data_IF_717851500422
#
_entry.id   IF_717851500422
#
_cell.length_a   1.000
_cell.length_b   1.000
_cell.length_c   1.000
_cell.angle_alpha   90.00
_cell.angle_beta   90.00
_cell.angle_gamma   90.00
#
_symmetry.space_group_name_H-M   'P 1'
#
loop_
_entity.id
_entity.type
_entity.pdbx_description
1 polymer ?
#
# COMPACT_ATOMS: atom_id res chain seq x y z
N UNK A 1 2.02 13.85 6.23
CA UNK A 1 3.23 12.07 6.93
C UNK A 1 2.03 10.98 6.27
N UNK A 2 0.57 10.88 6.54
CA UNK A 2 -0.05 9.47 6.65
C UNK A 2 -0.16 9.07 4.78
N UNK A 3 -0.48 10.61 4.21
CA UNK A 3 -0.60 10.33 2.80
C UNK A 3 0.63 10.16 1.90
N UNK A 4 1.79 10.34 2.30
CA UNK A 4 2.91 9.91 1.56
C UNK A 4 3.35 8.53 1.76
N UNK A 5 3.15 7.76 2.74
CA UNK A 5 3.01 6.68 3.07
C UNK A 5 1.70 5.60 2.30
N UNK A 6 0.66 6.29 2.85
CA UNK A 6 -0.57 5.34 2.50
C UNK A 6 -0.88 5.36 0.70
N UNK A 7 -0.67 6.67 0.49
CA UNK A 7 -1.47 7.11 -0.89
C UNK A 7 -0.26 7.29 -1.87
N UNK A 8 1.04 7.21 -1.14
CA UNK A 8 2.13 7.34 -2.16
C UNK A 8 2.88 5.92 -2.22
N UNK A 9 4.19 5.80 -1.41
CA UNK A 9 4.94 4.93 -0.97
C UNK A 9 4.62 3.52 -1.21
N UNK A 10 3.52 3.13 -0.07
CA UNK A 10 3.36 1.98 -0.18
C UNK A 10 2.57 1.13 -1.38
N UNK A 11 1.57 1.65 -2.35
CA UNK A 11 0.75 1.46 -3.05
C UNK A 11 1.78 1.62 -4.65
N UNK A 12 3.18 2.09 -4.43
CA UNK A 12 4.20 2.31 -5.37
C UNK A 12 5.18 1.31 -5.40
N UNK A 13 5.39 0.31 -4.17
CA UNK A 13 6.09 -0.49 -3.79
C UNK A 13 5.15 -1.75 -4.47
N UNK A 14 3.94 -2.14 -4.28
CA UNK A 14 3.29 -3.17 -4.62
C UNK A 14 2.95 -2.83 -6.04
N UNK A 15 2.70 -1.91 -7.17
CA UNK A 15 3.01 -1.47 -8.22
C UNK A 15 4.42 -2.50 -9.02
N UNK A 16 5.06 -1.89 -8.16
CA UNK A 16 6.42 -2.32 -8.44
C UNK A 16 6.75 -3.86 -8.57
N UNK A 17 6.37 -4.61 -7.42
CA UNK A 17 6.18 -6.15 -7.29
C UNK A 17 5.42 -6.51 -8.21
N UNK A 18 4.78 -5.79 -8.81
CA UNK A 18 2.87 -6.71 -9.36
C UNK A 18 3.40 -6.18 -11.35
N UNK A 19 3.97 -5.40 -11.59
CA UNK A 19 4.14 -5.01 -12.84
C UNK A 19 6.25 -4.88 -13.33
N UNK A 20 7.00 -4.81 -12.38
CA UNK A 20 8.05 -4.44 -13.07
C UNK A 20 9.09 -5.94 -12.98
N UNK A 21 8.43 -6.83 -12.69
CA UNK A 21 9.03 -8.05 -12.85
C UNK A 21 9.69 -8.52 -14.42
N UNK A 22 9.52 -7.55 -15.39
CA UNK A 22 10.01 -7.45 -16.90
C UNK A 22 11.48 -6.80 -16.38
N UNK A 23 11.64 -6.13 -15.75
CA UNK A 23 12.84 -5.35 -15.30
C UNK A 23 13.95 -6.41 -15.11
N UNK A 24 15.41 -6.34 -15.51
CA UNK A 24 16.22 -6.84 -15.44
C UNK A 24 16.48 -7.31 -13.75
N UNK A 25 16.99 -8.01 -13.52
CA UNK A 25 17.56 -8.32 -12.01
C UNK A 25 16.51 -7.95 -10.92
N UNK A 26 17.04 -8.15 -9.75
CA UNK A 26 16.08 -7.78 -8.81
C UNK A 26 15.64 -6.79 -8.20
N UNK A 27 15.28 -5.75 -9.42
CA UNK A 27 15.07 -4.47 -9.51
C UNK A 27 13.70 -3.69 -9.08
N UNK A 28 12.97 -4.56 -9.23
CA UNK A 28 11.29 -4.66 -8.61
C UNK A 28 11.14 -4.68 -7.32
N UNK A 29 12.11 -5.90 -6.45
CA UNK A 29 12.36 -5.89 -5.25
C UNK A 29 13.31 -5.11 -4.25
N UNK A 30 13.75 -4.41 -4.68
CA UNK A 30 14.34 -3.42 -4.26
C UNK A 30 13.63 -2.19 -4.29
N UNK A 31 13.12 -1.67 -5.14
CA UNK A 31 12.28 -0.88 -5.29
C UNK A 31 11.26 -1.20 -4.41
N UNK A 32 10.16 -2.28 -4.38
CA UNK A 32 9.27 -2.86 -3.09
C UNK A 32 9.63 -2.72 -2.05
N UNK A 33 10.76 -3.06 -1.44
CA UNK A 33 11.56 -3.41 -0.51
C UNK A 33 11.62 -1.80 0.31
N UNK A 34 12.06 -1.00 -0.82
CA UNK A 34 12.60 0.43 0.44
C UNK A 34 11.34 1.35 0.09
N UNK A 35 10.54 1.23 -0.58
CA UNK A 35 9.45 1.96 -0.78
C UNK A 35 8.43 1.65 0.29
N UNK A 36 8.20 0.12 0.75
CA UNK A 36 7.70 -0.74 1.78
C UNK A 36 8.23 0.38 2.88
N UNK A 37 9.54 0.27 3.40
CA UNK A 37 9.86 0.57 4.79
C UNK A 37 9.79 2.55 4.49
N UNK A 38 10.00 3.00 3.81
CA UNK A 38 9.94 4.58 3.85
C UNK A 38 8.47 4.56 3.93
N UNK A 39 7.48 4.29 3.57
CA UNK A 39 6.16 4.33 3.81
C UNK A 39 6.16 3.79 5.44
N UNK A 40 6.43 2.88 6.38
CA UNK A 40 6.33 2.46 7.36
C UNK A 40 6.74 3.77 8.08
N UNK A 41 8.08 4.12 8.17
CA UNK A 41 8.76 4.86 8.51
C UNK A 41 8.34 5.91 9.00
N UNK A 42 7.79 6.70 7.67
CA UNK A 42 6.57 7.81 7.53
C UNK A 42 5.87 7.88 8.65
N UNK A 43 4.83 6.19 8.37
CA UNK A 43 3.96 6.18 9.55
C UNK A 43 4.11 6.57 10.65
N UNK A 44 5.15 5.18 11.13
CA UNK A 44 5.90 6.12 12.56
C UNK A 44 5.48 7.14 13.15
N UNK A 45 6.49 8.06 12.19
CA UNK A 45 7.00 9.64 12.30
C UNK A 45 5.16 10.53 12.31
N UNK A 46 4.55 10.29 11.53
CA UNK A 46 3.07 10.55 11.63
C UNK A 46 2.86 10.27 12.85
N UNK A 47 2.78 9.21 13.21
CA UNK A 47 2.51 8.90 14.81
C UNK A 47 2.61 9.31 16.00
N UNK A 48 4.25 9.49 16.00
CA UNK A 48 4.74 10.16 16.68
C UNK A 48 4.18 12.01 17.18
N UNK A 49 4.17 12.43 15.93
CA UNK A 49 3.71 14.10 15.76
C UNK A 49 2.24 14.05 16.52
N UNK A 50 1.49 12.64 15.99
CA UNK A 50 0.36 13.15 16.85
C UNK A 50 0.49 12.38 18.28
N UNK A 51 1.08 11.87 18.68
CA UNK A 51 1.15 11.80 20.17
C UNK A 51 1.88 12.89 20.87
N UNK A 52 2.92 13.30 20.28
CA UNK A 52 3.61 14.67 21.02
C UNK A 52 2.51 16.12 20.68
N UNK A 53 1.85 16.02 19.66
CA UNK A 53 0.90 17.38 19.74
C UNK A 53 -0.74 17.28 20.26
N UNK A 54 -1.05 15.86 20.65
CA UNK A 54 -2.47 16.06 21.05
C UNK A 54 -2.30 15.07 22.27
N UNK A 55 -0.80 14.86 23.16
CA UNK A 55 -0.85 14.60 24.30
C UNK A 55 -1.68 13.03 24.48
N UNK A 56 -2.15 12.34 23.46
CA UNK A 56 -2.54 11.10 23.85
C UNK A 56 -3.84 10.99 22.43
N UNK A 57 -4.39 9.62 23.04
CA UNK A 57 -5.23 9.18 21.73
C UNK A 57 -6.67 9.12 22.36
N UNK A 58 -7.47 9.46 21.29
CA UNK A 58 -8.49 9.35 21.37
C UNK A 58 -9.49 8.43 20.53
N UNK A 59 -9.04 7.16 20.79
CA UNK A 59 -9.75 5.94 20.88
C UNK A 59 -10.75 5.83 20.12
N UNK A 60 -11.84 6.33 20.45
CA UNK A 60 -13.49 6.30 20.06
C UNK A 60 -13.36 6.91 18.59
N UNK A 61 -12.53 7.50 18.36
CA UNK A 61 -12.83 8.60 16.61
C UNK A 61 -12.39 6.93 15.84
N UNK A 62 -13.85 6.83 14.51
CA UNK A 62 -13.67 6.22 13.90
C UNK A 62 -12.49 6.21 12.72
N UNK A 63 -11.83 7.52 12.55
CA UNK A 63 -9.98 7.46 12.17
C UNK A 63 -9.43 6.74 12.83
N UNK A 64 -9.35 6.81 14.24
CA UNK A 64 -8.46 6.35 15.29
C UNK A 64 -8.32 4.72 15.46
N UNK A 65 -9.39 4.23 15.34
CA UNK A 65 -9.76 2.78 15.15
C UNK A 65 -9.12 2.09 14.10
N UNK A 66 -9.43 3.01 12.49
CA UNK A 66 -8.83 2.46 11.26
C UNK A 66 -7.41 2.72 10.73
N UNK A 67 -7.09 3.40 11.66
CA UNK A 67 -5.86 3.78 11.73
C UNK A 67 -4.91 3.13 12.33
N UNK A 68 -5.16 2.30 13.59
CA UNK A 68 -4.85 1.57 14.01
C UNK A 68 -4.77 0.27 13.77
N UNK A 69 -5.89 0.15 12.44
CA UNK A 69 -6.29 -1.67 11.93
C UNK A 69 -5.03 -0.90 10.85
N UNK A 70 -4.90 -0.03 10.14
CA UNK A 70 -3.99 -0.01 8.92
C UNK A 70 -2.22 0.02 9.67
N UNK A 71 -2.22 0.52 10.57
CA UNK A 71 -0.73 0.20 11.23
C UNK A 71 -0.48 -1.29 11.37
N UNK A 72 -1.37 -1.98 11.84
CA UNK A 72 -1.49 -3.46 12.37
C UNK A 72 -1.07 -4.20 11.13
N UNK A 73 -1.95 -3.96 9.92
CA UNK A 73 -1.71 -4.91 8.93
C UNK A 73 -0.76 -3.94 7.77
N UNK A 74 -0.47 -3.00 8.03
CA UNK A 74 1.02 -2.47 7.55
C UNK A 74 1.92 -3.43 8.10
N UNK A 75 2.37 -3.62 9.39
CA UNK A 75 3.50 -4.24 10.25
C UNK A 75 3.56 -5.18 10.20
N UNK A 76 2.54 -6.59 10.08
CA UNK A 76 2.50 -7.71 9.96
C UNK A 76 2.84 -8.06 8.65
N UNK A 77 3.14 -7.19 7.48
CA UNK A 77 3.34 -7.67 6.06
C UNK A 77 5.15 -7.76 6.34
N UNK A 78 6.29 -6.92 7.00
CA UNK A 78 7.11 -7.30 6.92
C UNK A 78 7.64 -8.63 7.36
N UNK A 79 6.58 -8.85 8.56
CA UNK A 79 7.44 -10.18 9.64
C UNK A 79 6.70 -11.06 8.92
N UNK A 80 5.47 -11.24 7.86
CA UNK A 80 4.98 -12.06 7.06
C UNK A 80 6.00 -12.36 6.02
N UNK A 81 6.23 -11.38 5.16
CA UNK A 81 7.74 -11.25 4.55
C UNK A 81 9.09 -12.09 4.75
N UNK A 82 9.39 -11.93 6.51
CA UNK A 82 10.74 -12.37 6.99
C UNK A 82 10.29 -14.49 6.97
N UNK A 83 9.23 -14.43 7.46
CA UNK A 83 8.53 -16.30 7.30
C UNK A 83 8.21 -16.93 5.81
N UNK A 84 8.57 -15.87 4.69
CA UNK A 84 8.88 -16.05 3.45
C UNK A 84 9.02 -17.74 2.81
N UNK A 85 8.62 -18.75 2.67
CA UNK A 85 9.33 -19.99 2.43
C UNK A 85 10.49 -20.01 2.03
N UNK A 86 11.41 -20.97 1.35
CA UNK A 86 12.14 -20.55 0.39
C UNK A 86 12.42 -21.04 -0.95
N UNK A 87 12.38 -20.55 -1.80
CA UNK A 87 12.39 -20.81 -3.15
C UNK A 87 13.05 -22.08 -3.57
N UNK A 88 12.60 -22.70 -4.46
CA UNK A 88 12.95 -24.25 -4.79
C UNK A 88 14.30 -23.99 -5.23
N UNK A 89 14.72 -24.87 -6.14
CA UNK A 89 16.17 -24.76 -6.74
C UNK A 89 15.85 -23.83 -7.68
N UNK A 90 16.95 -23.86 -9.09
CA UNK A 90 17.03 -23.52 -10.47
C UNK A 90 16.04 -24.33 -11.21
N UNK A 91 15.13 -23.78 -11.67
CA UNK A 91 14.02 -25.51 -12.55
C UNK A 91 13.43 -25.93 -11.72
N UNK A 92 12.94 -26.20 -10.73
CA UNK A 92 11.52 -26.63 -9.41
C UNK A 92 10.46 -25.68 -9.57
N UNK A 93 9.34 -26.01 -9.42
CA UNK A 93 8.39 -25.57 -9.04
C UNK A 93 8.12 -24.97 -7.69
N UNK A 94 7.94 -24.03 -7.32
CA UNK A 94 7.32 -23.32 -6.37
C UNK A 94 6.79 -24.44 -5.28
N UNK A 95 7.41 -25.12 -3.93
CA UNK A 95 6.74 -25.56 -3.19
C UNK A 95 5.26 -24.85 -2.78
N UNK A 96 4.01 -25.53 -2.74
CA UNK A 96 2.55 -25.34 -2.53
C UNK A 96 2.54 -24.39 -1.20
N UNK A 97 3.18 -24.49 -0.37
CA UNK A 97 3.41 -23.43 1.02
C UNK A 97 3.98 -21.93 0.22
N UNK A 98 4.45 -22.23 -0.63
CA UNK A 98 5.80 -20.70 -1.16
C UNK A 98 4.67 -20.23 -1.79
N UNK A 99 3.64 -20.89 -2.79
CA UNK A 99 2.07 -20.22 -3.43
C UNK A 99 1.41 -19.92 -2.53
N UNK A 100 1.06 -20.28 -1.71
CA UNK A 100 -0.09 -19.86 -0.71
C UNK A 100 -0.03 -18.91 0.19
N UNK A 101 2.18 -18.81 0.55
CA UNK A 101 2.33 -17.72 1.14
C UNK A 101 2.27 -16.54 0.12
N UNK A 102 2.28 -16.36 -0.52
CA UNK A 102 2.51 -15.79 -2.41
C UNK A 102 0.98 -15.07 -2.50
N UNK A 103 0.18 -15.67 -2.22
CA UNK A 103 -1.32 -15.35 -2.35
C UNK A 103 -1.58 -14.40 -1.38
N UNK A 104 -1.79 -15.02 0.10
CA UNK A 104 -1.77 -14.34 1.62
C UNK A 104 -0.52 -13.02 1.58
N UNK A 105 -0.06 -12.74 1.45
CA UNK A 105 1.08 -11.81 0.99
C UNK A 105 0.66 -10.66 0.44
N UNK A 106 0.60 -11.20 -0.74
CA UNK A 106 -0.40 -9.88 -2.20
C UNK A 106 -1.10 -9.56 -1.72
N UNK A 107 -2.34 -10.27 -1.18
CA UNK A 107 -3.57 -9.89 -0.95
C UNK A 107 -3.88 -9.09 0.54
N UNK A 108 -3.28 -9.73 1.54
CA UNK A 108 -3.10 -8.97 2.66
C UNK A 108 -2.46 -7.57 2.71
N UNK A 109 -1.27 -7.60 1.94
CA UNK A 109 -0.85 -6.55 1.68
C UNK A 109 -2.04 -5.05 0.86
N UNK A 110 -2.26 -5.68 -0.07
CA UNK A 110 -3.37 -4.57 -1.04
C UNK A 110 -4.78 -4.28 -0.10
N UNK A 111 -5.02 -5.48 1.09
CA UNK A 111 -6.28 -5.24 1.73
C UNK A 111 -5.31 -3.77 3.06
N UNK A 112 -4.21 -4.04 3.27
CA UNK A 112 -3.63 -2.96 3.90
C UNK A 112 -3.68 -1.81 3.70
N UNK A 113 -3.60 -1.27 2.54
CA UNK A 113 -3.32 0.31 1.50
C UNK A 113 -4.38 0.23 1.12
N UNK A 114 -5.85 -0.53 0.74
CA UNK A 114 -7.21 0.06 1.03
C UNK A 114 -7.58 0.36 2.30
N UNK A 115 -7.69 -0.40 3.75
CA UNK A 115 -7.65 0.20 5.07
C UNK A 115 -7.22 1.42 5.37
N UNK A 116 -6.04 1.72 4.38
CA UNK A 116 -4.93 2.84 4.68
C UNK A 116 -5.21 4.19 4.02
N UNK A 117 -5.88 3.88 2.38
CA UNK A 117 -6.45 4.35 1.88
C UNK A 117 -7.65 5.34 2.54
N UNK A 118 -8.83 4.37 3.64
CA UNK A 118 -9.78 5.03 4.26
C UNK A 118 -9.63 5.78 5.50
N UNK A 119 -8.28 4.98 5.93
CA UNK A 119 -7.70 5.63 7.35
C UNK A 119 -7.22 7.35 6.71
N UNK A 120 -7.02 7.73 5.51
CA UNK A 120 -7.10 8.91 5.13
C UNK A 120 -7.75 9.70 5.05
N UNK A 121 -9.22 9.47 4.35
CA UNK A 121 -10.38 10.00 4.29
C UNK A 121 -11.02 10.06 5.87
N UNK A 122 -11.19 9.39 6.25
CA UNK A 122 -11.98 9.29 7.78
C UNK A 122 -11.48 10.15 8.27
N UNK A 123 -9.75 10.99 8.16
CA UNK A 123 -8.97 11.68 9.14
C UNK A 123 -9.13 12.80 8.99
N UNK A 124 -9.19 13.26 7.05
CA UNK A 124 -9.37 14.48 6.26
C UNK A 124 -11.08 14.52 6.88
N UNK A 125 -11.74 13.94 6.96
CA UNK A 125 -13.63 14.43 7.51
C UNK A 125 -13.39 14.61 8.71
N UNK A 126 -12.49 14.09 9.85
CA UNK A 126 -12.51 14.37 11.13
C UNK A 126 -11.94 16.08 11.09
N UNK A 127 -10.84 15.99 10.28
CA UNK A 127 -10.30 17.65 10.61
C UNK A 127 -11.33 18.71 9.61
N UNK A 128 -12.31 18.59 8.75
CA UNK A 128 -13.08 18.84 8.37
C UNK A 128 -14.20 19.56 9.31
N UNK A 129 -14.72 18.96 9.54
CA UNK A 129 -15.57 18.79 10.57
C UNK A 129 -15.20 19.22 11.80
N UNK A 130 -14.29 19.46 12.51
CA UNK A 130 -13.80 20.13 13.39
C UNK A 130 -13.36 21.47 12.88
N UNK A 131 -12.35 21.73 12.09
CA UNK A 131 -12.23 23.13 11.40
C UNK A 131 -13.28 24.02 10.40
N UNK A 132 -14.06 23.70 9.98
CA UNK A 132 -14.75 24.06 8.57
C UNK A 132 -14.11 24.52 7.64
N UNK A 133 -12.45 23.53 7.88
CA UNK A 133 -11.70 24.76 6.68
C UNK A 133 -11.94 24.39 5.24
N UNK A 134 -12.23 25.68 4.42
CA UNK A 134 -12.32 25.06 2.85
C UNK A 134 -10.94 24.48 1.85
N UNK A 135 -9.96 24.79 2.75
CA UNK A 135 -8.84 23.88 2.15
C UNK A 135 -8.81 21.81 2.19
N UNK A 136 -9.22 21.85 3.49
CA UNK A 136 -10.32 20.24 3.65
C UNK A 136 -10.77 19.59 2.53
N UNK A 137 -11.96 20.49 2.03
CA UNK A 137 -12.43 20.31 1.04
C UNK A 137 -12.03 19.80 -0.11
N UNK A 138 -10.81 21.44 -0.37
CA UNK A 138 -10.16 21.27 -1.58
C UNK A 138 -9.03 19.93 -1.63
N UNK A 139 -8.38 19.49 -0.70
CA UNK A 139 -7.37 18.37 -0.51
C UNK A 139 -8.39 16.99 -0.54
N UNK A 140 -9.82 16.86 -0.35
CA UNK A 140 -10.80 16.06 -0.45
C UNK A 140 -10.53 15.71 -1.80
N UNK A 141 -11.46 16.53 -2.83
CA UNK A 141 -11.32 16.40 -4.37
C UNK A 141 -9.93 15.75 -4.62
N UNK A 142 -8.73 16.86 -4.65
CA UNK A 142 -7.21 16.67 -4.71
C UNK A 142 -7.15 14.74 -4.48
N UNK A 143 -7.09 14.24 -3.16
CA UNK A 143 -6.79 13.07 -2.96
C UNK A 143 -7.97 12.09 -3.99
N UNK A 144 -9.40 12.39 -4.21
CA UNK A 144 -10.50 11.87 -5.16
C UNK A 144 -9.61 11.51 -6.21
N UNK A 145 -8.76 12.34 -6.81
CA UNK A 145 -8.31 12.79 -8.67
C UNK A 145 -7.11 11.58 -7.90
N UNK A 146 -6.36 12.20 -7.05
CA UNK A 146 -5.17 11.37 -6.91
C UNK A 146 -5.58 9.47 -7.02
N UNK A 147 -6.17 8.84 -6.45
CA UNK A 147 -7.20 8.02 -6.43
C UNK A 147 -7.58 7.13 -7.94
N UNK A 148 -8.33 7.89 -8.66
CA UNK A 148 -8.67 7.80 -9.80
C UNK A 148 -7.35 8.00 -11.01
N UNK A 149 -6.57 8.81 -10.84
CA UNK A 149 -5.29 8.56 -11.62
C UNK A 149 -4.74 7.27 -11.22
N UNK A 150 -4.41 7.16 -10.23
CA UNK A 150 -3.88 5.67 -9.60
C UNK A 150 -4.48 4.17 -10.37
N UNK A 151 -5.84 4.47 -9.91
CA UNK A 151 -7.16 3.38 -11.00
C UNK A 151 -6.68 3.17 -12.02
N UNK A 152 -6.83 4.48 -12.94
CA UNK A 152 -6.57 4.33 -14.19
C UNK A 152 -5.19 3.89 -14.77
N UNK A 153 -4.13 4.28 -13.89
CA UNK A 153 -2.64 3.51 -14.05
C UNK A 153 -2.92 1.80 -13.81
N UNK A 154 -3.41 1.33 -13.08
CA UNK A 154 -3.41 0.15 -12.89
C UNK A 154 -4.60 -0.68 -13.81
N UNK A 155 -5.76 -0.01 -14.65
CA UNK A 155 -6.77 -0.75 -15.44
C UNK A 155 -5.37 -0.43 -16.73
N UNK A 156 -4.74 0.48 -16.71
CA UNK A 156 -3.54 0.85 -18.17
C UNK A 156 -2.52 -0.52 -17.91
N UNK A 157 -2.19 -0.67 -16.94
CA UNK A 157 -1.30 -1.44 -16.55
C UNK A 157 -1.44 -3.04 -17.09
N UNK A 158 -2.57 -3.24 -16.55
CA UNK A 158 -3.63 -4.76 -16.75
C UNK A 158 -3.50 -4.98 -18.27
N UNK A 159 -4.64 -3.55 -18.91
CA UNK A 159 -4.58 -3.83 -20.41
C UNK A 159 -3.52 -4.48 -20.90
N UNK A 160 -2.43 -3.30 -20.88
CA UNK A 160 -0.95 -3.91 -21.81
C UNK A 160 -0.45 -5.34 -21.36
N UNK A 161 -0.80 -5.49 -20.07
CA UNK A 161 -0.22 -6.46 -19.53
C UNK A 161 -1.06 -7.99 -20.26
N UNK A 162 -2.17 -8.07 -20.48
CA UNK A 162 -3.28 -8.95 -20.94
C UNK A 162 -2.96 -8.43 -22.53
N UNK A 163 -2.59 -7.34 -23.16
CA UNK A 163 -2.42 -7.51 -24.65
C UNK A 163 -1.28 -7.88 -25.18
N UNK A 164 0.43 -8.02 -24.34
CA UNK A 164 1.13 -8.78 -24.46
C UNK A 164 0.89 -9.70 -24.60
N UNK A 165 0.36 -10.56 -23.28
CA UNK A 165 0.20 -11.91 -23.58
C UNK A 165 -1.02 -12.79 -24.70
N UNK A 166 -1.59 -11.67 -25.05
CA UNK A 166 -1.92 -12.46 -26.32
C UNK A 166 -1.49 -12.52 -27.42
N UNK A 167 -0.54 -11.37 -27.34
CA UNK A 167 0.58 -11.43 -28.97
C UNK A 167 1.54 -12.64 -28.44
N UNK A 168 1.61 -12.95 -27.41
CA UNK A 168 2.70 -14.27 -27.60
C UNK A 168 2.11 -15.43 -27.69
N UNK A 169 0.55 -15.86 -27.49
CA UNK A 169 0.17 -16.78 -27.67
C UNK A 169 -0.89 -17.20 -29.20
N UNK A 170 -0.66 -15.61 -29.92
CA UNK A 170 -0.95 -15.88 -31.49
C UNK A 170 0.15 -16.19 -32.59
N UNK A 171 1.34 -16.19 -31.98
CA UNK A 171 2.52 -15.81 -32.89
C UNK A 171 3.46 -17.09 -32.92
#
# INVERSE_FOLDING_TARGET
>A
MMFLAWGMFLPCGILAAHYMKHVDGDVWFKIHVYTQWSGLTNTFLGILFVVAELWGLHINLLHVKIGILTVILGCIQPINAYLRPKKGDIGEEPSPQRIVWGYIHAYCGRLAVFVGVFAIFSGMKHLGDRYDDENVRGLMRALVVWILAGVLTVLYLEYRRKWHLRQRISG
#
